data_IF_507850824191
#
_entry.id   IF_507850824191
#
_cell.length_a   1.000
_cell.length_b   1.000
_cell.length_c   1.000
_cell.angle_alpha   90.00
_cell.angle_beta   90.00
_cell.angle_gamma   90.00
#
_symmetry.space_group_name_H-M   'P 1'
#
loop_
_entity.id
_entity.type
_entity.pdbx_description
1 polymer ?
#
# COMPACT_ATOMS: atom_id res chain seq x y z
N UNK A 1 -19.42 -89.28 -34.04
CA UNK A 1 -18.56 -87.81 -34.84
C UNK A 1 -19.32 -86.48 -34.28
N UNK A 2 -18.25 -85.53 -34.73
CA UNK A 2 -18.30 -84.43 -33.70
C UNK A 2 -20.09 -83.45 -34.41
N UNK A 3 -20.00 -82.50 -33.10
CA UNK A 3 -20.82 -81.18 -32.60
C UNK A 3 -20.06 -80.18 -34.03
N UNK A 4 -21.32 -79.18 -33.85
CA UNK A 4 -21.11 -77.83 -34.17
C UNK A 4 -20.80 -76.76 -35.07
N UNK A 5 -21.02 -76.13 -35.42
CA UNK A 5 -21.88 -75.13 -34.93
C UNK A 5 -22.46 -74.30 -36.23
N UNK A 6 -23.82 -73.30 -36.33
CA UNK A 6 -24.12 -72.29 -37.18
C UNK A 6 -22.53 -71.13 -37.24
N UNK A 7 -22.52 -70.38 -38.19
CA UNK A 7 -22.54 -69.21 -38.78
C UNK A 7 -23.38 -68.36 -39.66
N UNK A 8 -24.07 -67.57 -39.23
CA UNK A 8 -24.77 -66.55 -40.41
C UNK A 8 -24.07 -65.37 -40.83
N UNK A 9 -23.54 -65.06 -41.62
CA UNK A 9 -22.80 -63.62 -42.12
C UNK A 9 -23.63 -62.70 -42.39
N UNK A 10 -23.32 -61.80 -41.86
CA UNK A 10 -24.47 -60.10 -41.80
C UNK A 10 -23.50 -59.49 -42.52
N UNK A 11 -24.02 -59.34 -44.21
CA UNK A 11 -23.25 -58.24 -45.19
C UNK A 11 -23.46 -56.44 -44.22
N UNK A 12 -22.70 -55.98 -44.40
CA UNK A 12 -22.43 -54.34 -44.08
C UNK A 12 -23.74 -53.50 -44.76
N UNK A 13 -24.08 -52.51 -43.74
CA UNK A 13 -24.82 -51.02 -44.34
C UNK A 13 -24.03 -49.75 -43.41
N UNK A 14 -23.16 -49.24 -43.73
CA UNK A 14 -23.13 -48.12 -43.50
C UNK A 14 -23.66 -47.14 -42.72
N UNK A 15 -23.99 -46.73 -41.26
CA UNK A 15 -24.73 -45.44 -40.60
C UNK A 15 -23.91 -44.94 -40.48
N UNK A 16 -24.37 -43.52 -41.26
CA UNK A 16 -24.03 -42.28 -40.49
C UNK A 16 -24.52 -41.52 -39.69
N UNK A 17 -23.64 -41.62 -38.33
CA UNK A 17 -23.97 -40.95 -37.31
C UNK A 17 -23.12 -39.91 -37.47
N UNK A 18 -24.45 -38.28 -37.36
CA UNK A 18 -23.90 -37.12 -37.59
C UNK A 18 -23.64 -37.20 -35.83
N UNK A 19 -22.17 -36.32 -35.86
CA UNK A 19 -21.66 -36.38 -34.07
C UNK A 19 -22.05 -34.97 -34.14
N UNK A 20 -22.48 -34.37 -33.46
CA UNK A 20 -23.18 -33.36 -32.96
C UNK A 20 -21.92 -32.68 -32.15
N UNK A 21 -20.83 -31.81 -32.82
CA UNK A 21 -19.74 -30.75 -32.31
C UNK A 21 -20.52 -29.86 -31.54
N UNK A 22 -20.92 -29.39 -30.31
CA UNK A 22 -20.44 -28.79 -29.33
C UNK A 22 -19.44 -28.18 -30.16
N UNK A 23 -19.73 -26.92 -30.91
CA UNK A 23 -18.15 -25.84 -30.80
C UNK A 23 -18.14 -25.30 -29.25
N UNK A 24 -16.92 -25.82 -28.81
CA UNK A 24 -16.05 -25.35 -27.66
C UNK A 24 -16.18 -23.84 -28.04
N UNK A 25 -16.69 -23.11 -27.23
CA UNK A 25 -16.62 -21.96 -27.65
C UNK A 25 -15.16 -21.38 -26.47
N UNK A 26 -14.38 -21.42 -27.73
CA UNK A 26 -12.97 -21.15 -27.22
C UNK A 26 -12.39 -20.29 -28.44
N UNK A 27 -12.96 -19.51 -29.25
CA UNK A 27 -12.90 -18.07 -30.42
C UNK A 27 -14.02 -17.13 -29.89
N UNK A 28 -13.72 -16.06 -28.79
CA UNK A 28 -14.70 -15.25 -29.18
C UNK A 28 -13.11 -14.28 -29.57
N UNK A 29 -13.30 -14.07 -30.72
CA UNK A 29 -11.79 -12.66 -30.37
C UNK A 29 -12.09 -11.39 -29.56
N UNK A 30 -10.77 -11.25 -29.14
CA UNK A 30 -10.57 -10.10 -28.23
C UNK A 30 -11.74 -9.42 -28.06
N UNK A 31 -13.00 -8.95 -27.84
CA UNK A 31 -13.60 -7.71 -27.91
C UNK A 31 -12.78 -6.47 -26.95
N UNK A 32 -12.53 -5.70 -27.72
CA UNK A 32 -11.33 -4.30 -27.08
C UNK A 32 -12.26 -4.11 -26.12
N UNK A 33 -11.29 -3.81 -24.74
CA UNK A 33 -12.08 -3.85 -23.57
C UNK A 33 -12.56 -2.24 -23.46
N UNK A 34 -13.99 -1.95 -22.93
CA UNK A 34 -14.33 -0.59 -23.08
C UNK A 34 -13.33 0.57 -22.73
N UNK A 35 -13.65 1.41 -23.44
CA UNK A 35 -12.60 2.49 -23.62
C UNK A 35 -13.21 3.06 -22.16
N UNK A 36 -12.21 2.95 -20.93
CA UNK A 36 -12.09 3.77 -20.26
C UNK A 36 -11.87 5.37 -20.28
N UNK A 37 -12.74 5.96 -20.20
CA UNK A 37 -12.49 7.61 -20.53
C UNK A 37 -12.24 8.59 -19.31
N UNK A 38 -11.25 8.93 -19.03
CA UNK A 38 -10.38 9.74 -17.85
C UNK A 38 -11.65 10.98 -17.63
N UNK A 39 -12.11 11.44 -16.47
CA UNK A 39 -12.94 12.42 -16.41
C UNK A 39 -11.84 13.64 -17.09
N UNK A 40 -10.71 13.84 -17.37
CA UNK A 40 -10.42 14.33 -17.95
C UNK A 40 -9.51 14.16 -19.28
N UNK A 41 -9.75 13.84 -20.64
CA UNK A 41 -9.31 13.24 -21.94
C UNK A 41 -7.64 13.08 -21.74
N UNK A 42 -7.00 14.66 -21.48
CA UNK A 42 -6.03 15.14 -20.97
C UNK A 42 -5.01 15.36 -20.44
N UNK A 43 -5.48 14.77 -19.14
CA UNK A 43 -4.60 14.34 -18.29
C UNK A 43 -4.73 13.25 -17.58
N UNK A 44 -2.94 12.23 -18.00
CA UNK A 44 -2.43 11.16 -16.98
C UNK A 44 -1.96 11.71 -15.60
N UNK A 45 -2.42 10.90 -14.92
CA UNK A 45 -2.39 11.52 -13.36
C UNK A 45 -3.11 12.19 -12.88
N UNK A 46 -3.73 11.97 -11.64
CA UNK A 46 -4.60 12.42 -11.29
C UNK A 46 -5.46 11.82 -9.92
N UNK A 47 -6.14 12.53 -9.15
CA UNK A 47 -6.51 11.44 -7.88
C UNK A 47 -8.10 10.39 -8.05
N UNK A 48 -7.89 10.58 -9.92
CA UNK A 48 -8.71 9.11 -9.93
C UNK A 48 -8.32 7.94 -10.08
N UNK A 49 -8.50 7.06 -9.16
CA UNK A 49 -7.87 6.17 -8.84
C UNK A 49 -8.13 4.91 -10.07
N UNK A 50 -9.32 5.40 -10.69
CA UNK A 50 -10.34 4.70 -12.14
C UNK A 50 -9.72 4.86 -13.64
N UNK A 51 -9.19 6.33 -13.20
CA UNK A 51 -8.54 6.56 -14.63
C UNK A 51 -7.77 6.07 -15.76
N UNK A 52 -7.51 6.43 -17.17
CA UNK A 52 -7.16 5.45 -17.97
C UNK A 52 -5.50 5.83 -17.53
N UNK A 53 -5.56 4.22 -16.78
CA UNK A 53 -3.63 3.86 -16.66
C UNK A 53 -3.68 2.65 -17.31
N UNK A 54 -2.50 2.27 -18.22
CA UNK A 54 -2.00 0.73 -18.73
C UNK A 54 -1.20 0.48 -17.22
N UNK A 55 -1.70 -0.92 -16.75
CA UNK A 55 -0.56 -1.24 -16.17
C UNK A 55 0.14 -2.43 -16.58
N UNK A 56 1.61 -1.82 -15.93
CA UNK A 56 2.57 -2.32 -16.45
C UNK A 56 2.80 -3.79 -15.83
N UNK A 57 2.09 -4.91 -16.22
CA UNK A 57 2.22 -6.23 -16.20
C UNK A 57 3.64 -6.84 -15.31
N UNK A 58 3.86 -7.25 -14.22
CA UNK A 58 5.05 -7.50 -13.32
C UNK A 58 5.83 -6.21 -13.39
N UNK A 59 5.53 -5.19 -12.97
CA UNK A 59 5.87 -4.03 -12.08
C UNK A 59 5.62 -4.24 -11.02
N UNK A 60 6.69 -3.78 -9.62
CA UNK A 60 7.60 -4.11 -9.72
C UNK A 60 8.72 -5.61 -10.29
N UNK A 61 9.53 -5.52 -10.51
CA UNK A 61 10.14 -7.11 -10.86
C UNK A 61 10.38 -7.84 -9.80
N UNK A 62 10.21 -9.15 -9.59
CA UNK A 62 10.43 -9.59 -7.86
C UNK A 62 11.79 -9.74 -7.73
N UNK A 63 11.68 -9.37 -6.30
CA UNK A 63 12.81 -9.32 -5.60
C UNK A 63 13.46 -10.58 -5.81
N UNK A 64 12.85 -11.81 -6.08
CA UNK A 64 13.49 -13.03 -6.10
C UNK A 64 14.43 -13.09 -7.17
N UNK A 65 14.27 -12.12 -8.40
CA UNK A 65 15.48 -12.40 -9.57
C UNK A 65 16.12 -11.91 -9.52
N UNK A 66 16.75 -11.36 -7.96
CA UNK A 66 17.95 -10.92 -8.12
C UNK A 66 18.83 -11.63 -7.69
N UNK A 67 20.53 -11.95 -7.72
CA UNK A 67 21.16 -12.70 -7.21
C UNK A 67 21.41 -12.52 -5.60
N UNK A 68 21.43 -13.98 -5.01
CA UNK A 68 20.94 -13.67 -3.75
C UNK A 68 19.91 -13.61 -3.13
N UNK A 69 19.10 -13.07 -3.32
CA UNK A 69 17.45 -13.34 -3.28
C UNK A 69 16.26 -14.11 -3.63
N UNK A 70 16.91 -15.53 -3.84
CA UNK A 70 16.50 -16.28 -5.11
C UNK A 70 15.04 -16.88 -4.10
N UNK A 71 15.32 -16.69 -2.85
CA UNK A 71 14.76 -17.55 -1.26
C UNK A 71 13.47 -16.70 -0.92
N UNK A 72 13.87 -15.39 -1.58
CA UNK A 72 12.97 -13.76 -0.92
C UNK A 72 11.88 -13.28 -1.80
N UNK A 73 11.24 -12.41 -1.42
CA UNK A 73 10.30 -11.37 -2.05
C UNK A 73 9.79 -10.69 -1.15
N UNK A 74 9.12 -9.50 -1.77
CA UNK A 74 8.21 -8.59 -1.14
C UNK A 74 7.51 -8.83 0.59
N UNK A 75 7.85 -7.95 1.10
CA UNK A 75 7.08 -7.81 2.57
C UNK A 75 6.00 -7.31 2.02
N UNK A 76 4.90 -6.80 2.93
CA UNK A 76 3.80 -6.01 3.12
C UNK A 76 4.55 -4.50 2.38
N UNK A 77 4.26 -4.00 1.29
CA UNK A 77 4.13 -2.63 1.10
C UNK A 77 3.27 -1.97 2.11
N UNK A 78 4.17 -0.50 2.13
CA UNK A 78 3.48 0.44 2.86
C UNK A 78 3.49 1.93 2.02
N UNK A 79 4.08 1.97 0.88
CA UNK A 79 4.16 3.90 0.43
C UNK A 79 4.81 3.44 -0.64
N UNK A 80 4.40 4.33 -2.34
CA UNK A 80 5.14 4.32 -3.18
C UNK A 80 4.65 6.13 -3.85
N UNK A 81 5.79 6.47 -4.27
CA UNK A 81 6.40 7.80 -4.28
C UNK A 81 7.13 7.98 -5.29
N UNK A 82 6.57 8.36 -6.81
CA UNK A 82 7.43 8.64 -8.13
C UNK A 82 7.64 9.77 -7.73
N UNK A 83 9.11 10.08 -7.77
CA UNK A 83 10.17 11.39 -8.11
C UNK A 83 9.86 11.83 -9.37
N UNK A 84 10.24 10.46 -10.63
CA UNK A 84 10.35 10.64 -11.88
C UNK A 84 9.86 9.12 -12.79
N UNK A 85 9.93 8.98 -13.65
CA UNK A 85 9.46 7.83 -13.92
C UNK A 85 10.93 6.52 -13.90
N UNK A 86 11.82 7.51 -13.56
CA UNK A 86 13.25 6.34 -13.51
C UNK A 86 13.54 6.43 -12.12
N UNK A 87 12.74 6.93 -11.33
CA UNK A 87 12.87 7.00 -9.64
C UNK A 87 11.86 7.03 -8.37
N UNK A 88 11.41 5.38 -8.36
CA UNK A 88 9.75 5.64 -7.76
C UNK A 88 10.28 4.69 -6.30
N UNK A 89 9.98 5.52 -5.21
CA UNK A 89 10.34 4.73 -4.10
C UNK A 89 9.31 4.22 -3.67
N UNK A 90 9.89 2.70 -3.34
CA UNK A 90 8.77 1.75 -2.52
C UNK A 90 9.29 1.38 -1.14
N UNK A 91 8.37 1.92 0.02
CA UNK A 91 8.62 1.52 1.21
C UNK A 91 7.71 0.05 1.47
N UNK A 92 8.35 -0.84 1.98
CA UNK A 92 8.28 -1.76 2.37
C UNK A 92 8.38 -2.59 4.18
N UNK A 93 7.93 -3.96 4.87
CA UNK A 93 8.12 -4.13 5.90
C UNK A 93 9.00 -5.35 5.59
N UNK A 94 10.96 -5.35 5.48
CA UNK A 94 11.21 -6.50 5.64
C UNK A 94 10.71 -7.47 3.68
N UNK A 95 11.46 -8.51 3.76
CA UNK A 95 11.17 -9.60 3.27
C UNK A 95 10.61 -10.33 3.60
N UNK A 96 10.00 -11.73 2.19
CA UNK A 96 9.22 -12.62 3.19
C UNK A 96 9.78 -13.79 2.24
N UNK A 97 9.63 -15.19 2.54
CA UNK A 97 10.01 -16.27 2.25
C UNK A 97 9.16 -16.33 0.65
N UNK A 98 10.66 -16.56 -0.41
CA UNK A 98 9.79 -17.01 -1.68
C UNK A 98 9.53 -18.31 -2.00
N UNK A 99 7.98 -18.94 -1.32
CA UNK A 99 7.44 -20.11 -1.61
C UNK A 99 6.41 -20.42 -2.78
N UNK A 100 6.63 -21.51 -3.18
CA UNK A 100 5.06 -22.08 -3.85
C UNK A 100 4.20 -21.62 -3.29
N UNK A 101 3.27 -21.54 -3.86
CA UNK A 101 1.60 -21.36 -3.62
C UNK A 101 1.61 -23.22 -3.41
N UNK A 102 1.14 -23.51 -2.10
CA UNK A 102 0.78 -24.72 -2.14
C UNK A 102 -0.42 -25.39 -2.77
N UNK A 103 -0.25 -26.39 -3.14
CA UNK A 103 -2.09 -26.90 -3.49
C UNK A 103 -2.88 -27.02 -3.27
N UNK A 104 -4.16 -26.44 -3.72
CA UNK A 104 -5.90 -26.45 -2.94
C UNK A 104 -5.91 -28.27 -2.58
N UNK A 105 -6.14 -28.31 -1.35
CA UNK A 105 -6.52 -29.15 -0.55
C UNK A 105 -7.73 -28.73 0.14
N UNK A 106 -9.06 -30.10 0.42
CA UNK A 106 -10.29 -29.81 1.05
C UNK A 106 -9.83 -29.98 2.59
N UNK A 107 -10.56 -28.82 3.06
CA UNK A 107 -10.28 -28.50 4.61
C UNK A 107 -11.32 -29.47 5.45
N UNK A 108 -10.87 -30.70 5.86
CA UNK A 108 -11.63 -31.28 6.98
C UNK A 108 -12.72 -32.04 6.00
N UNK A 109 -14.14 -32.72 6.76
CA UNK A 109 -14.79 -32.79 6.45
C UNK A 109 -16.36 -31.97 6.04
N UNK A 110 -16.03 -31.06 5.82
CA UNK A 110 -17.37 -29.75 5.41
C UNK A 110 -16.97 -29.80 3.71
N UNK A 111 -18.38 -29.89 3.76
CA UNK A 111 -18.69 -29.49 1.87
C UNK A 111 -18.43 -28.33 1.36
N UNK A 112 -17.71 -28.36 0.22
CA UNK A 112 -17.20 -27.89 -0.45
C UNK A 112 -15.79 -26.40 -0.40
N UNK A 113 -15.37 -26.92 1.20
CA UNK A 113 -13.93 -25.58 1.77
C UNK A 113 -12.81 -26.29 1.58
N UNK A 114 -11.83 -25.14 0.67
CA UNK A 114 -10.69 -25.61 0.31
C UNK A 114 -9.86 -24.76 0.78
N UNK A 115 -8.56 -25.00 0.39
CA UNK A 115 -7.34 -23.92 1.14
C UNK A 115 -6.23 -24.49 0.33
N UNK A 116 -5.38 -23.34 -0.52
CA UNK A 116 -5.95 -21.76 -1.01
C UNK A 116 -7.32 -21.96 -1.73
N UNK A 117 -7.91 -20.48 -1.44
CA UNK A 117 -8.89 -20.33 -2.48
C UNK A 117 -8.66 -19.97 -3.82
N UNK A 118 -8.61 -20.33 -4.57
CA UNK A 118 -7.63 -20.66 -6.22
C UNK A 118 -7.90 -19.34 -6.52
N UNK A 119 -8.59 -18.04 -5.66
CA UNK A 119 -9.08 -16.62 -6.83
C UNK A 119 -8.40 -15.61 -5.94
N UNK A 120 -8.30 -16.35 -4.58
CA UNK A 120 -7.43 -15.02 -3.30
C UNK A 120 -5.95 -15.39 -3.48
N UNK A 121 -5.16 -14.56 -2.78
CA UNK A 121 -4.22 -14.50 -2.42
C UNK A 121 -4.14 -15.76 -1.00
N UNK A 122 -3.24 -16.63 -1.55
CA UNK A 122 -2.64 -17.22 -0.51
C UNK A 122 -2.17 -17.66 1.24
N UNK A 123 -1.56 -16.02 0.94
CA UNK A 123 -0.48 -15.66 2.19
C UNK A 123 -0.66 -13.85 1.89
N UNK A 124 -1.17 -13.30 3.16
CA UNK A 124 -1.27 -11.92 3.14
C UNK A 124 0.11 -11.28 3.71
N UNK A 125 0.47 -10.76 3.22
CA UNK A 125 1.86 -9.81 3.15
C UNK A 125 1.88 -8.97 4.40
N UNK A 126 0.66 -8.67 4.71
CA UNK A 126 0.46 -7.61 6.31
C UNK A 126 0.36 -8.37 7.22
N UNK A 127 0.27 -9.55 7.20
CA UNK A 127 0.23 -10.41 8.87
C UNK A 127 1.70 -11.15 8.73
N UNK A 128 2.06 -11.38 7.73
CA UNK A 128 3.04 -12.28 7.21
C UNK A 128 4.75 -11.58 7.78
N UNK A 129 4.86 -10.26 7.32
CA UNK A 129 5.60 -9.47 7.79
C UNK A 129 5.56 -8.61 9.09
N UNK A 130 6.54 -8.93 9.94
CA UNK A 130 6.40 -8.18 11.01
C UNK A 130 7.05 -6.42 11.20
N UNK A 131 6.11 -5.62 12.26
CA UNK A 131 4.99 -6.33 13.18
C UNK A 131 3.95 -6.41 12.23
N UNK A 132 3.83 -7.76 12.11
CA UNK A 132 2.14 -8.74 11.84
C UNK A 132 1.19 -8.26 12.32
N UNK A 133 0.86 -7.19 13.63
CA UNK A 133 0.12 -6.20 13.57
C UNK A 133 -0.19 -5.12 14.11
N UNK A 134 -0.74 -4.23 14.71
CA UNK A 134 -0.45 -3.18 15.40
C UNK A 134 -1.38 -2.05 14.81
N UNK A 135 -2.70 -2.17 14.18
CA UNK A 135 -3.55 -1.74 13.48
C UNK A 135 -3.68 -0.08 14.64
N UNK A 136 -4.65 0.60 13.91
CA UNK A 136 -4.93 1.80 14.95
C UNK A 136 -5.23 1.81 16.36
N UNK A 137 -5.15 2.19 17.15
CA UNK A 137 -5.56 2.41 18.85
C UNK A 137 -4.22 1.44 19.28
N UNK A 138 -3.91 0.14 18.68
CA UNK A 138 -2.80 -0.30 19.36
C UNK A 138 -1.23 0.24 19.66
N UNK A 139 -0.99 0.05 20.60
CA UNK A 139 1.00 0.20 20.78
C UNK A 139 1.57 -0.24 19.72
N UNK A 140 2.30 0.09 19.53
CA UNK A 140 3.37 -0.36 17.61
C UNK A 140 4.03 -1.60 18.77
N UNK A 141 4.65 -1.83 19.26
CA UNK A 141 5.45 -2.93 20.02
C UNK A 141 4.84 -3.99 19.79
N UNK A 142 3.57 -4.05 20.13
CA UNK A 142 2.68 -5.28 20.26
C UNK A 142 2.58 -5.90 19.08
N UNK A 143 2.64 -5.63 17.93
CA UNK A 143 2.75 -5.80 16.64
C UNK A 143 3.71 -7.03 16.68
N UNK A 144 5.38 -6.47 16.58
CA UNK A 144 6.65 -7.23 16.81
C UNK A 144 6.50 -8.67 17.97
N UNK A 145 6.19 -8.47 18.88
CA UNK A 145 5.63 -9.12 19.87
C UNK A 145 4.50 -10.14 19.54
N UNK A 146 3.87 -9.81 18.83
CA UNK A 146 2.49 -10.98 18.67
C UNK A 146 2.98 -11.58 17.43
N UNK A 147 3.98 -11.29 16.66
CA UNK A 147 4.54 -11.34 15.81
C UNK A 147 5.43 -12.86 15.82
N UNK A 148 6.22 -12.70 17.22
CA UNK A 148 7.62 -13.22 17.76
C UNK A 148 6.62 -14.70 18.28
N UNK A 149 5.08 -13.67 18.71
CA UNK A 149 4.50 -15.02 19.73
C UNK A 149 3.71 -16.30 18.66
N UNK A 150 3.14 -15.90 17.26
CA UNK A 150 3.23 -16.46 16.98
C UNK A 150 3.69 -17.75 16.05
N UNK A 151 5.06 -17.80 17.02
CA UNK A 151 6.34 -18.95 16.48
C UNK A 151 7.21 -18.48 15.83
N UNK A 152 6.93 -17.03 14.91
CA UNK A 152 7.79 -16.42 13.48
C UNK A 152 9.52 -15.99 14.04
N UNK A 153 10.30 -16.61 12.95
CA UNK A 153 11.95 -16.57 13.24
C UNK A 153 12.12 -15.66 12.41
N UNK A 154 13.04 -14.06 12.48
CA UNK A 154 13.84 -13.57 12.06
C UNK A 154 14.97 -14.24 11.06
N UNK A 155 15.31 -14.20 10.05
CA UNK A 155 16.61 -15.32 8.74
C UNK A 155 15.35 -16.75 8.06
N UNK A 156 14.00 -16.83 8.69
CA UNK A 156 13.29 -17.79 8.26
C UNK A 156 11.85 -17.46 8.15
N UNK A 157 11.20 -16.27 8.36
CA UNK A 157 10.01 -16.17 8.40
C UNK A 157 9.63 -14.97 7.82
N UNK A 158 10.52 -13.92 7.68
CA UNK A 158 10.90 -12.91 7.54
C UNK A 158 12.64 -12.52 7.53
N UNK A 159 13.14 -11.66 6.45
CA UNK A 159 14.40 -10.37 6.60
C UNK A 159 13.89 -9.12 7.09
N UNK A 160 14.56 -8.46 7.38
CA UNK A 160 14.47 -6.94 7.67
C UNK A 160 15.94 -6.62 6.70
N UNK A 161 15.50 -6.68 5.72
CA UNK A 161 16.16 -5.61 4.38
C UNK A 161 15.50 -4.96 3.58
N UNK A 162 15.90 -3.98 2.71
CA UNK A 162 14.99 -3.33 1.44
C UNK A 162 13.62 -2.49 1.80
N UNK A 163 14.04 -2.24 3.30
CA UNK A 163 12.91 -1.03 3.77
C UNK A 163 12.50 -0.30 2.89
N UNK A 164 13.39 0.70 2.22
CA UNK A 164 13.51 1.69 0.92
C UNK A 164 14.10 1.09 -0.06
N UNK A 165 13.26 1.03 -0.78
CA UNK A 165 13.33 0.57 -2.56
C UNK A 165 13.12 1.41 -3.74
N UNK A 166 14.22 2.07 -4.41
CA UNK A 166 13.77 2.49 -5.53
C UNK A 166 13.87 1.68 -6.82
N UNK A 167 12.67 2.24 -7.90
CA UNK A 167 12.17 1.74 -8.56
C UNK A 167 12.53 2.43 -9.80
N UNK A 168 12.88 1.69 -11.18
CA UNK A 168 12.35 2.69 -12.49
C UNK A 168 11.35 2.38 -13.46
N UNK A 169 10.70 2.88 -14.48
CA UNK A 169 9.44 2.57 -14.90
C UNK A 169 9.31 0.87 -15.81
N UNK A 170 10.31 0.33 -15.79
CA UNK A 170 10.41 -0.94 -16.40
C UNK A 170 10.46 -1.81 -15.34
N UNK A 171 10.57 -1.34 -13.72
CA UNK A 171 10.36 -2.11 -12.52
C UNK A 171 11.77 -2.83 -12.28
N UNK A 172 12.80 -2.26 -12.46
CA UNK A 172 14.23 -2.65 -12.12
C UNK A 172 14.25 -2.09 -10.93
N UNK A 173 15.00 -2.85 -9.62
CA UNK A 173 15.09 -2.18 -8.81
C UNK A 173 16.56 -1.42 -8.85
N UNK A 174 16.65 -0.03 -8.94
CA UNK A 174 17.61 0.57 -9.45
C UNK A 174 18.44 0.74 -8.07
N UNK A 175 17.56 1.16 -7.04
CA UNK A 175 18.74 1.24 -6.14
C UNK A 175 17.95 1.15 -4.43
N UNK A 176 18.01 0.69 -3.47
CA UNK A 176 17.80 0.27 -2.57
C UNK A 176 19.02 1.45 -0.75
N UNK A 177 18.51 1.79 0.26
CA UNK A 177 18.98 2.32 1.03
C UNK A 177 19.16 2.08 2.47
N UNK A 178 19.50 0.28 2.50
CA UNK A 178 19.55 -0.64 3.14
C UNK A 178 20.61 -0.05 4.15
N UNK A 179 21.37 0.76 4.17
CA UNK A 179 22.26 1.21 5.51
C UNK A 179 21.29 2.07 6.34
N UNK A 180 19.73 2.35 6.32
CA UNK A 180 18.58 2.73 6.88
C UNK A 180 17.83 1.54 7.71
N UNK A 181 17.92 0.23 7.26
CA UNK A 181 17.24 -0.95 7.26
C UNK A 181 16.79 -1.36 8.99
N UNK A 182 18.46 -0.92 9.38
CA UNK A 182 18.65 -1.10 11.36
C UNK A 182 17.64 0.00 12.13
N UNK A 183 17.50 1.29 11.72
CA UNK A 183 16.45 2.20 11.97
C UNK A 183 15.30 2.37 11.94
N UNK A 184 14.95 1.55 11.02
CA UNK A 184 13.37 1.55 10.73
C UNK A 184 12.77 0.39 11.16
N UNK A 185 11.78 0.59 11.76
CA UNK A 185 10.70 -0.37 11.78
C UNK A 185 9.15 -0.97 11.38
N UNK A 186 9.00 0.16 11.03
CA UNK A 186 7.52 0.27 10.16
C UNK A 186 7.19 1.68 9.44
N UNK A 187 8.37 1.53 8.50
CA UNK A 187 8.02 3.24 7.04
C UNK A 187 7.16 2.98 6.57
N UNK A 188 6.08 4.35 7.30
CA UNK A 188 4.33 4.09 6.62
C UNK A 188 4.26 4.69 5.29
N UNK A 189 5.20 6.30 5.36
CA UNK A 189 4.64 6.85 4.12
C UNK A 189 5.88 7.74 3.87
N UNK A 190 6.66 7.86 2.57
CA UNK A 190 7.92 8.12 2.05
C UNK A 190 7.05 9.49 1.26
N UNK A 191 7.71 10.66 1.35
CA UNK A 191 7.32 12.12 -0.20
C UNK A 191 8.62 12.84 0.25
N UNK A 192 8.84 13.69 -0.94
CA UNK A 192 9.71 15.20 -1.00
C UNK A 192 8.87 15.83 -1.01
N UNK A 193 9.16 16.93 -0.47
CA UNK A 193 8.47 18.08 -0.47
C UNK A 193 8.77 19.13 -1.79
N UNK A 194 7.74 19.24 -2.77
CA UNK A 194 7.45 20.14 -3.69
C UNK A 194 8.19 21.27 -4.08
N UNK A 195 8.56 21.86 -2.34
CA UNK A 195 8.72 23.22 -2.31
C UNK A 195 10.10 23.26 -1.42
N UNK A 196 11.07 21.81 -1.97
CA UNK A 196 12.51 21.91 -1.45
C UNK A 196 13.15 21.92 -2.55
N UNK A 197 14.16 22.90 -2.45
CA UNK A 197 15.12 22.62 -3.64
C UNK A 197 15.96 21.68 -3.81
N UNK A 198 16.36 21.58 -2.35
CA UNK A 198 17.33 20.34 -2.05
C UNK A 198 17.07 18.52 -2.55
N UNK A 199 15.40 18.48 -2.47
CA UNK A 199 14.84 17.26 -2.55
C UNK A 199 14.76 16.55 -1.63
N UNK A 200 15.15 16.79 -0.38
CA UNK A 200 14.98 15.58 0.41
C UNK A 200 13.92 14.81 0.73
N UNK A 201 14.28 13.58 0.94
CA UNK A 201 13.37 12.05 0.78
C UNK A 201 13.08 12.20 2.60
N UNK A 202 11.84 12.35 2.74
CA UNK A 202 11.27 12.14 4.01
C UNK A 202 10.52 10.86 4.38
N UNK A 203 10.63 10.27 5.56
CA UNK A 203 10.23 8.75 5.71
C UNK A 203 9.69 8.76 7.02
N UNK A 204 7.99 8.73 7.49
CA UNK A 204 7.36 8.69 8.85
C UNK A 204 7.67 7.34 8.96
N UNK A 205 8.09 6.67 10.15
CA UNK A 205 8.09 5.56 10.57
C UNK A 205 7.41 5.77 11.70
N UNK A 206 5.96 4.88 11.42
CA UNK A 206 4.90 5.01 12.53
C UNK A 206 5.14 4.50 13.60
N UNK A 207 5.96 2.97 13.65
CA UNK A 207 6.58 2.22 14.68
C UNK A 207 7.59 2.97 15.81
N UNK A 208 8.63 3.93 15.18
CA UNK A 208 9.35 4.50 15.88
C UNK A 208 9.04 5.73 15.91
N UNK A 209 7.57 6.35 15.91
CA UNK A 209 7.31 7.31 16.47
C UNK A 209 7.82 8.41 16.04
N UNK A 210 8.47 8.52 14.88
CA UNK A 210 9.21 9.88 14.36
C UNK A 210 9.27 9.55 12.61
N UNK A 211 9.95 11.19 12.25
CA UNK A 211 9.83 11.20 10.85
C UNK A 211 11.62 11.00 10.59
N UNK A 212 11.88 11.04 9.47
CA UNK A 212 13.25 11.01 9.27
C UNK A 212 13.36 11.40 7.83
N UNK A 213 14.54 12.59 7.91
CA UNK A 213 14.61 13.52 6.20
C UNK A 213 15.92 12.81 6.13
N UNK A 214 16.02 12.06 4.86
CA UNK A 214 17.69 11.91 4.57
C UNK A 214 17.67 12.98 3.26
N UNK A 215 18.95 13.00 2.65
CA UNK A 215 19.66 14.00 1.19
C UNK A 215 18.69 12.80 0.09
N UNK A 216 18.70 14.04 -0.77
CA UNK A 216 17.80 13.47 -1.65
C UNK A 216 18.97 11.84 -2.13
N UNK A 217 19.81 12.02 -2.05
CA UNK A 217 20.67 10.91 -2.44
C UNK A 217 20.87 9.55 -1.65
N UNK A 218 20.06 9.76 -0.69
CA UNK A 218 20.26 9.04 0.13
C UNK A 218 21.56 8.79 1.28
N UNK A 219 22.60 9.52 0.88
CA UNK A 219 23.79 9.02 1.34
C UNK A 219 23.80 9.29 2.98
N UNK A 220 22.84 10.12 3.65
CA UNK A 220 22.46 11.09 5.12
C UNK A 220 21.87 11.35 5.24
N UNK A 221 21.57 11.03 6.68
CA UNK A 221 20.46 11.54 7.26
C UNK A 221 20.36 12.99 7.55
N UNK A 222 19.51 13.83 7.37
CA UNK A 222 19.74 15.12 7.81
C UNK A 222 19.22 15.38 9.04
N UNK A 223 17.78 14.96 9.39
CA UNK A 223 17.36 14.94 11.04
C UNK A 223 16.17 13.99 11.18
N UNK A 224 16.17 13.71 12.59
CA UNK A 224 14.85 12.66 12.63
C UNK A 224 14.21 13.90 13.80
N UNK A 225 12.86 13.91 13.21
CA UNK A 225 11.55 14.80 14.24
C UNK A 225 10.71 13.99 14.69
N UNK A 226 10.55 14.07 16.14
CA UNK A 226 9.91 13.08 17.15
C UNK A 226 11.16 12.43 18.13
N UNK A 227 10.95 12.00 19.43
CA UNK A 227 11.96 11.42 19.70
C UNK A 227 11.56 9.73 19.74
N UNK A 228 12.58 8.83 19.22
CA UNK A 228 12.68 7.78 18.65
C UNK A 228 12.27 6.54 19.37
N UNK A 229 11.51 6.09 19.44
CA UNK A 229 11.06 4.98 20.25
C UNK A 229 9.80 5.60 21.20
N UNK A 230 9.91 6.74 21.92
CA UNK A 230 9.32 7.23 22.50
C UNK A 230 8.02 7.67 22.16
N UNK A 231 6.68 7.36 22.35
CA UNK A 231 5.10 7.07 22.23
C UNK A 231 4.72 8.71 22.88
N UNK A 232 4.39 9.74 22.32
CA UNK A 232 3.62 10.95 23.21
C UNK A 232 2.85 11.97 22.10
N UNK A 233 2.33 12.78 22.97
CA UNK A 233 1.11 13.69 22.36
C UNK A 233 1.86 15.49 22.71
N UNK A 234 3.00 15.59 22.91
CA UNK A 234 3.56 16.68 23.43
C UNK A 234 4.29 17.44 22.03
N UNK A 235 4.71 18.73 21.98
CA UNK A 235 5.71 19.25 20.91
C UNK A 235 7.00 18.48 20.43
N UNK A 236 7.08 17.41 21.25
CA UNK A 236 8.41 16.64 20.61
C UNK A 236 8.17 15.49 20.53
N UNK A 237 7.19 14.69 20.60
CA UNK A 237 6.93 13.34 20.30
C UNK A 237 5.38 12.93 19.47
N UNK A 238 5.66 12.26 18.90
CA UNK A 238 4.76 11.63 18.19
C UNK A 238 3.89 9.93 18.63
N UNK A 239 2.51 10.21 18.36
CA UNK A 239 2.30 8.47 18.70
C UNK A 239 1.60 8.49 17.68
N UNK A 240 2.44 7.43 16.81
CA UNK A 240 2.48 6.71 15.59
C UNK A 240 1.67 7.77 14.45
N UNK A 241 2.69 8.62 13.41
CA UNK A 241 2.61 9.51 13.27
C UNK A 241 2.13 8.62 11.18
N UNK A 242 1.42 9.18 11.04
CA UNK A 242 0.78 8.29 9.35
C UNK A 242 1.04 9.05 8.39
N UNK A 243 1.13 10.11 8.28
CA UNK A 243 1.56 11.02 6.96
C UNK A 243 1.58 12.49 7.14
N UNK A 244 2.60 13.00 6.07
CA UNK A 244 3.00 14.50 6.02
C UNK A 244 2.58 15.13 4.53
N UNK A 245 2.17 16.56 4.95
CA UNK A 245 2.05 17.50 3.94
C UNK A 245 3.06 18.64 3.95
N UNK A 246 2.93 19.55 2.77
CA UNK A 246 4.08 20.89 3.47
C UNK A 246 3.37 22.23 2.55
N UNK A 247 3.30 22.93 2.91
CA UNK A 247 2.88 24.51 3.05
C UNK A 247 3.80 25.10 1.77
N UNK A 248 3.48 26.02 1.05
CA UNK A 248 4.68 26.46 -0.06
C UNK A 248 6.13 27.53 0.48
N UNK A 249 5.41 27.87 2.38
CA UNK A 249 6.66 28.34 2.67
C UNK A 249 7.53 27.57 3.17
N UNK A 250 7.48 26.07 2.78
CA UNK A 250 8.33 25.13 3.77
C UNK A 250 7.92 25.21 4.95
N UNK A 251 6.59 25.81 5.88
CA UNK A 251 5.95 25.00 6.77
C UNK A 251 5.32 24.06 6.51
N UNK A 252 4.94 22.80 7.71
CA UNK A 252 4.65 21.44 6.93
C UNK A 252 3.49 20.84 8.35
N UNK A 253 2.68 19.93 7.98
CA UNK A 253 1.52 19.48 8.69
C UNK A 253 1.88 17.54 8.90
N UNK A 254 1.92 17.24 10.06
CA UNK A 254 2.09 15.58 10.59
C UNK A 254 0.79 14.97 10.57
N UNK A 255 0.28 14.49 10.48
CA UNK A 255 -0.57 13.42 11.01
C UNK A 255 -0.45 12.48 11.61
N UNK A 256 -0.45 12.68 12.86
CA UNK A 256 -0.26 11.94 14.44
C UNK A 256 -1.33 10.98 14.71
N UNK A 257 -1.43 9.89 13.40
CA UNK A 257 -3.17 9.47 13.15
C UNK A 257 -3.00 7.89 13.50
N UNK A 258 -2.70 7.61 14.39
CA UNK A 258 -2.88 5.86 14.59
C UNK A 258 -3.16 5.78 15.67
N UNK A 259 -2.51 6.24 16.82
CA UNK A 259 -2.92 6.37 18.05
C UNK A 259 -2.90 8.29 18.71
N UNK A 260 -1.61 8.98 18.48
CA UNK A 260 -1.56 10.34 18.29
C UNK A 260 -3.50 11.19 18.79
N UNK A 261 -4.41 11.10 17.52
CA UNK A 261 -5.33 11.51 16.63
C UNK A 261 -5.53 13.05 16.81
N UNK A 262 -4.20 13.46 16.53
CA UNK A 262 -4.17 14.98 16.18
C UNK A 262 -3.49 15.37 14.77
N UNK A 263 -3.46 16.69 14.16
CA UNK A 263 -2.62 17.19 13.15
C UNK A 263 -1.70 18.06 14.00
N UNK A 264 0.14 17.53 13.64
CA UNK A 264 0.56 18.49 14.13
C UNK A 264 1.32 19.75 13.40
N UNK A 265 1.61 20.61 13.55
CA UNK A 265 2.11 22.03 12.60
C UNK A 265 3.43 22.33 12.82
N UNK A 266 4.47 22.00 12.18
CA UNK A 266 6.06 22.65 12.42
C UNK A 266 6.20 23.75 11.43
N UNK A 267 6.93 24.82 11.82
CA UNK A 267 8.13 25.27 10.79
C UNK A 267 8.76 24.88 9.95
N UNK A 268 9.50 25.20 9.22
CA UNK A 268 10.38 24.76 8.24
C UNK A 268 11.62 24.13 8.87
N UNK A 269 11.81 24.28 10.00
CA UNK A 269 13.51 23.92 10.50
C UNK A 269 12.92 22.57 11.78
N UNK A 270 11.90 22.39 11.26
CA UNK A 270 11.20 21.48 11.70
C UNK A 270 10.75 21.30 14.15
N UNK A 271 10.54 23.00 13.96
CA UNK A 271 10.02 23.18 15.17
C UNK A 271 8.94 23.31 16.17
N UNK A 272 8.20 22.93 16.19
CA UNK A 272 6.72 23.02 16.90
C UNK A 272 6.19 24.43 16.81
N UNK A 273 5.44 23.89 16.55
CA UNK A 273 4.21 25.53 16.20
C UNK A 273 3.27 25.27 17.40
N UNK A 274 2.39 24.43 16.41
CA UNK A 274 0.63 23.99 17.44
C UNK A 274 -0.14 22.63 16.92
N UNK A 275 -0.89 22.68 17.58
CA UNK A 275 -1.43 20.62 17.47
C UNK A 275 -2.77 21.21 17.28
N UNK A 276 -3.85 20.31 16.43
CA UNK A 276 -5.30 20.28 16.82
C UNK A 276 -5.66 18.94 16.75
N UNK A 277 -6.79 18.32 16.89
CA UNK A 277 -7.98 17.35 16.88
C UNK A 277 -7.78 16.37 18.31
N UNK A 278 -8.66 15.81 18.65
CA UNK A 278 -9.05 14.56 19.52
C UNK A 278 -9.62 13.53 18.81
N UNK A 279 -9.52 12.45 19.94
CA UNK A 279 -9.79 11.47 19.45
C UNK A 279 -11.60 11.64 19.40
N UNK A 280 -12.09 10.75 18.54
CA UNK A 280 -13.66 11.10 17.68
C UNK A 280 -14.48 9.92 19.38
N UNK A 281 -15.27 10.99 19.44
CA UNK A 281 -16.21 10.56 20.77
C UNK A 281 -17.60 10.03 19.92
N UNK A 282 -17.56 8.75 19.84
CA UNK A 282 -19.05 8.43 19.63
C UNK A 282 -20.20 8.64 20.73
N UNK A 283 -20.27 10.06 20.89
CA UNK A 283 -21.77 10.24 21.66
C UNK A 283 -22.68 10.90 20.77
N UNK A 284 -23.97 10.08 21.06
CA UNK A 284 -24.61 10.25 20.37
C UNK A 284 -25.75 11.56 20.54
N UNK A 285 -25.42 12.39 20.71
CA UNK A 285 -25.99 13.75 21.74
C UNK A 285 -24.59 15.06 20.91
N UNK A 286 -25.49 16.09 19.86
CA UNK A 286 -25.39 17.26 19.78
C UNK A 286 -24.69 17.45 18.49
N UNK A 287 -25.46 18.74 17.56
CA UNK A 287 -24.60 18.90 16.54
C UNK A 287 -23.83 20.51 16.80
N UNK A 288 -22.68 19.98 17.28
CA UNK A 288 -22.06 20.98 16.64
C UNK A 288 -20.30 20.81 16.23
N UNK A 289 -20.24 21.57 15.24
CA UNK A 289 -19.24 21.67 14.07
C UNK A 289 -18.37 21.27 14.95
N UNK A 290 -16.91 20.92 15.32
CA UNK A 290 -15.80 21.06 15.36
C UNK A 290 -15.29 19.87 14.76
N UNK A 291 -13.92 19.88 14.04
CA UNK A 291 -13.68 18.96 12.70
C UNK A 291 -13.27 17.89 13.87
N UNK A 292 -14.18 16.45 13.51
CA UNK A 292 -14.03 15.12 13.63
C UNK A 292 -12.64 14.88 12.87
N UNK A 293 -11.73 14.05 13.73
CA UNK A 293 -10.69 13.91 13.11
C UNK A 293 -10.86 11.58 12.74
N UNK A 294 -11.48 12.13 11.71
CA UNK A 294 -11.80 10.73 11.14
C UNK A 294 -10.77 10.57 9.96
N UNK A 295 -9.84 9.74 9.76
CA UNK A 295 -9.19 9.39 8.92
C UNK A 295 -8.02 10.59 8.49
N UNK A 296 -6.95 10.50 9.89
CA UNK A 296 -6.02 11.81 9.41
C UNK A 296 -5.29 12.37 8.53
N UNK A 297 -5.08 11.37 8.08
CA UNK A 297 -4.34 11.35 6.46
C UNK A 297 -4.74 12.51 5.68
N UNK A 298 -6.23 12.34 5.16
CA UNK A 298 -6.78 13.10 4.57
C UNK A 298 -6.80 14.71 4.95
N UNK A 299 -7.16 14.70 6.16
CA UNK A 299 -7.23 15.61 6.62
C UNK A 299 -6.06 16.57 6.07
N UNK A 300 -4.39 16.20 6.73
CA UNK A 300 -3.33 16.85 6.70
C UNK A 300 -3.18 17.46 4.88
N UNK A 301 -3.25 16.43 4.66
CA UNK A 301 -3.05 16.66 2.76
C UNK A 301 -4.57 17.78 2.39
N UNK A 302 -5.64 17.73 3.06
CA UNK A 302 -6.25 18.76 2.75
C UNK A 302 -6.23 20.03 3.20
N UNK A 303 -5.20 20.11 4.00
CA UNK A 303 -5.57 21.33 5.17
C UNK A 303 -4.03 22.19 4.16
N UNK A 304 -3.20 21.30 4.01
CA UNK A 304 -1.54 21.90 3.20
C UNK A 304 -1.97 22.54 1.70
N UNK A 305 -3.17 21.50 0.90
CA UNK A 305 -3.71 21.95 -0.28
C UNK A 305 -4.86 23.70 -0.25
N UNK A 306 -5.70 23.77 0.76
CA UNK A 306 -6.26 24.84 1.04
C UNK A 306 -5.51 26.21 1.23
N UNK A 307 -4.48 25.87 1.68
CA UNK A 307 -3.73 26.63 1.70
C UNK A 307 -3.08 27.54 0.81
N UNK A 308 -2.15 26.53 -0.49
CA UNK A 308 -1.57 27.19 -1.62
C UNK A 308 -2.58 27.25 -2.94
N UNK A 309 -3.69 26.78 -2.78
CA UNK A 309 -5.06 27.32 -3.51
C UNK A 309 -5.88 28.46 -3.21
N UNK A 310 -5.37 28.95 -2.06
CA UNK A 310 -5.42 30.84 -1.18
C UNK A 310 -4.66 31.35 -1.86
N UNK A 311 -3.39 31.09 -1.90
CA UNK A 311 -2.51 31.87 -2.25
C UNK A 311 -2.35 32.20 -3.83
N UNK A 312 -3.11 31.06 -4.41
CA UNK A 312 -3.32 30.98 -5.74
C UNK A 312 -4.38 32.19 -6.47
N UNK A 313 -5.72 31.78 -5.27
CA UNK A 313 -6.79 32.17 -6.01
C UNK A 313 -7.00 33.79 -5.34
N UNK A 314 -5.52 34.48 -4.59
CA UNK A 314 -5.78 35.68 -4.48
C UNK A 314 -5.92 36.72 -5.53
N UNK A 315 -5.67 36.43 -7.27
CA UNK A 315 -5.47 36.98 -8.14
C UNK A 315 -6.87 37.20 -9.10
N UNK A 316 -7.88 36.59 -8.22
CA UNK A 316 -8.98 36.83 -8.64
C UNK A 316 -10.62 36.61 -7.83
N UNK A 317 -11.31 37.94 -7.60
CA UNK A 317 -12.43 38.18 -6.88
C UNK A 317 -13.71 37.09 -7.31
N UNK A 318 -14.79 36.15 -6.46
CA UNK A 318 -15.60 35.75 -6.57
C UNK A 318 -16.07 34.33 -6.41
N UNK A 319 -17.12 34.09 -5.33
CA UNK A 319 -18.52 33.40 -5.14
C UNK A 319 -17.77 31.98 -3.99
N UNK A 320 -18.17 31.98 -3.40
CA UNK A 320 -18.00 30.45 -2.42
C UNK A 320 -18.83 29.87 -2.67
N UNK A 321 -19.25 28.95 -3.18
CA UNK A 321 -19.76 27.29 -3.11
C UNK A 321 -19.32 26.34 -2.11
N UNK A 322 -19.94 25.98 -0.95
CA UNK A 322 -19.88 25.10 -0.60
C UNK A 322 -20.30 23.21 -1.48
N UNK A 323 -19.30 22.69 -1.11
CA UNK A 323 -19.15 21.24 -1.26
C UNK A 323 -19.01 20.29 0.05
N UNK A 324 -19.89 19.37 0.00
CA UNK A 324 -19.91 19.06 1.57
C UNK A 324 -18.83 17.51 0.94
N UNK A 325 -17.94 17.21 1.60
CA UNK A 325 -17.35 15.74 1.28
C UNK A 325 -18.06 14.53 2.21
N UNK A 326 -18.60 13.63 1.23
CA UNK A 326 -19.24 12.25 1.51
C UNK A 326 -17.96 11.36 2.17
N UNK A 327 -18.32 10.74 3.67
CA UNK A 327 -17.45 9.93 4.33
C UNK A 327 -17.61 8.24 3.57
N UNK A 328 -16.32 8.02 3.46
CA UNK A 328 -16.17 6.37 3.30
C UNK A 328 -14.83 5.87 3.97
N UNK A 329 -14.50 5.65 5.01
CA UNK A 329 -13.50 4.60 5.61
C UNK A 329 -14.07 3.43 6.03
N UNK A 330 -13.73 2.47 5.51
CA UNK A 330 -14.66 1.28 5.80
C UNK A 330 -13.48 0.80 7.23
N UNK A 331 -14.41 0.30 8.61
CA UNK A 331 -13.80 -0.54 9.22
C UNK A 331 -13.52 -1.77 8.46
N UNK A 332 -12.50 -2.78 8.59
CA UNK A 332 -11.74 -3.43 8.62
C UNK A 332 -10.96 -4.48 9.82
#
# INVERSE_FOLDING_TARGET
MNRASVVIAAAGASVLIAGSRWPSAQQRGAAAAPTRVAAVPSEKGGQDIYGAYDSVAGWPKDLAARPGHEGWTFGAGQSVFAESPNRIFVLQRGELPNIKAPATKKLGDAPSIFFPIGRLPWRDATVSSPPGNGGTGQPAEGGVEAWARAGNKMGVDARWEHCIMIFDAAGNLVDAWTQYDAILQRPHFVAISPYDAEKHVWVVDDHKHVIHEFTNDGTREVRTIGTYGEPGADDKHFNRPTFIDWFPDGTFVVADGYNGTRVVKFDKNGKYVTAWGQKGITSTASPSIRARAGCSSTIAATIARRSSTRTASSSTSGNSATTRPTSICSTS
#
